data_IF_066983608726
#
_entry.id   IF_066983608726
#
_cell.length_a   1.000
_cell.length_b   1.000
_cell.length_c   1.000
_cell.angle_alpha   90.00
_cell.angle_beta   90.00
_cell.angle_gamma   90.00
#
_symmetry.space_group_name_H-M   'P 1'
#
loop_
_entity.id
_entity.type
_entity.pdbx_description
1 polymer ?
#
# COMPACT_ATOMS: atom_id res chain seq x y z
N UNK A 1 -32.78 -2.48 10.60
CA UNK A 1 -32.31 -2.22 9.42
C UNK A 1 -30.92 -3.19 9.37
N UNK A 2 -30.89 -3.34 8.01
CA UNK A 2 -29.80 -4.52 7.66
C UNK A 2 -28.07 -3.09 7.42
N UNK A 3 -27.24 -3.54 8.12
CA UNK A 3 -26.06 -2.34 8.12
C UNK A 3 -25.68 -2.12 6.62
N UNK A 4 -25.83 -2.85 6.25
CA UNK A 4 -25.80 -3.14 4.12
C UNK A 4 -26.41 -2.15 3.78
N UNK A 5 -27.92 -1.49 4.49
CA UNK A 5 -28.14 -0.09 4.02
C UNK A 5 -27.87 1.00 4.02
N UNK A 6 -26.51 1.42 5.05
CA UNK A 6 -25.84 2.43 4.96
C UNK A 6 -24.65 3.10 4.12
N UNK A 7 -24.77 4.12 3.22
CA UNK A 7 -23.99 4.56 2.71
C UNK A 7 -22.73 4.36 2.61
N UNK A 8 -21.96 5.08 4.01
CA UNK A 8 -20.82 4.70 4.56
C UNK A 8 -20.31 2.64 4.66
N UNK A 9 -21.16 2.09 4.75
CA UNK A 9 -21.01 0.98 4.71
C UNK A 9 -20.56 -0.17 3.11
N UNK A 10 -21.24 0.75 2.62
CA UNK A 10 -21.37 0.53 1.14
C UNK A 10 -20.02 0.82 1.00
N UNK A 11 -19.44 2.18 1.01
CA UNK A 11 -18.49 2.90 0.37
C UNK A 11 -17.75 2.00 0.78
N UNK A 12 -17.16 1.58 2.45
CA UNK A 12 -16.34 0.90 2.98
C UNK A 12 -16.09 -0.60 2.26
N UNK A 13 -17.12 -0.94 1.94
CA UNK A 13 -17.05 -2.60 1.09
C UNK A 13 -16.24 -2.22 -0.36
N UNK A 14 -16.78 -1.39 -1.41
CA UNK A 14 -16.01 -1.30 -2.30
C UNK A 14 -14.46 -0.89 -2.09
N UNK A 15 -14.50 0.20 -1.16
CA UNK A 15 -13.38 0.36 -1.12
C UNK A 15 -12.24 -0.28 -0.52
N UNK A 16 -12.52 -1.27 0.01
CA UNK A 16 -12.15 -2.18 0.77
C UNK A 16 -11.85 -3.65 -0.66
N UNK A 17 -12.52 -3.34 -1.19
CA UNK A 17 -12.53 -4.38 -2.54
C UNK A 17 -11.44 -3.84 -3.46
N UNK A 18 -11.57 -2.38 -4.11
CA UNK A 18 -10.32 -2.18 -4.48
C UNK A 18 -8.74 -1.56 -4.16
N UNK A 19 -8.97 -1.37 -2.74
CA UNK A 19 -7.49 -1.12 -1.97
C UNK A 19 -7.10 -2.88 -2.41
N UNK A 20 -8.13 -3.62 -2.03
CA UNK A 20 -7.53 -5.65 -1.79
C UNK A 20 -6.65 -5.78 -3.55
N UNK A 21 -7.79 -5.28 -4.34
CA UNK A 21 -7.23 -5.27 -5.84
C UNK A 21 -5.97 -4.62 -6.15
N UNK A 22 -5.59 -2.94 -6.00
CA UNK A 22 -4.16 -2.33 -6.37
C UNK A 22 -3.11 -3.26 -5.16
N UNK A 23 -3.94 -3.19 -4.19
CA UNK A 23 -2.56 -3.91 -2.76
C UNK A 23 -2.43 -5.14 -2.96
N UNK A 24 -3.02 -5.91 -3.55
CA UNK A 24 -2.83 -7.45 -4.30
C UNK A 24 -1.90 -7.04 -5.22
N UNK A 25 -2.24 -6.90 -6.50
CA UNK A 25 -1.45 -6.34 -7.71
C UNK A 25 0.18 -5.89 -7.15
N UNK A 26 0.18 -4.76 -6.33
CA UNK A 26 1.23 -3.95 -6.31
C UNK A 26 2.03 -4.74 -5.32
N UNK A 27 1.72 -5.14 -4.16
CA UNK A 27 2.16 -5.82 -2.85
C UNK A 27 2.89 -7.17 -3.49
N UNK A 28 2.55 -7.74 -4.33
CA UNK A 28 2.78 -9.26 -5.02
C UNK A 28 4.26 -8.54 -5.38
N UNK A 29 4.50 -8.10 -5.67
CA UNK A 29 5.82 -7.22 -6.68
C UNK A 29 6.76 -6.82 -5.28
N UNK A 30 6.30 -5.90 -4.65
CA UNK A 30 7.04 -5.40 -3.51
C UNK A 30 7.39 -6.34 -2.38
N UNK A 31 6.85 -7.69 -2.12
CA UNK A 31 7.26 -8.82 -1.72
C UNK A 31 8.19 -9.55 -2.16
N UNK A 32 7.78 -10.02 -3.87
CA UNK A 32 8.91 -10.64 -4.26
C UNK A 32 10.26 -10.25 -4.67
N UNK A 33 9.73 -8.59 -4.79
CA UNK A 33 11.29 -8.01 -4.73
C UNK A 33 11.79 -7.61 -3.25
N UNK A 34 11.55 -8.33 -2.39
CA UNK A 34 11.83 -7.46 -1.08
C UNK A 34 12.14 -6.03 -0.69
N UNK A 35 11.04 -5.79 -1.25
CA UNK A 35 11.01 -4.30 -1.21
C UNK A 35 10.06 -3.78 0.27
N UNK A 36 9.42 -4.83 0.88
CA UNK A 36 8.57 -4.39 1.79
C UNK A 36 8.37 -2.94 2.86
N UNK A 37 10.10 -2.40 3.06
CA UNK A 37 10.65 -1.63 3.66
C UNK A 37 10.04 -0.22 2.73
N UNK A 38 9.88 -0.13 1.90
CA UNK A 38 9.56 0.75 0.81
C UNK A 38 8.11 1.56 0.84
N UNK A 39 7.26 0.06 1.42
CA UNK A 39 5.77 0.74 1.27
C UNK A 39 5.62 1.38 2.51
N UNK A 40 6.64 1.18 3.99
CA UNK A 40 6.69 2.01 5.11
C UNK A 40 7.13 3.35 4.92
N UNK A 41 8.53 3.52 3.84
CA UNK A 41 9.25 4.50 3.84
C UNK A 41 8.51 5.47 3.15
N UNK A 42 8.07 5.30 2.03
CA UNK A 42 6.84 6.15 0.67
C UNK A 42 5.66 6.63 1.64
N UNK A 43 5.26 5.63 2.26
CA UNK A 43 3.63 6.34 3.03
C UNK A 43 4.23 7.37 4.54
N UNK A 44 5.43 7.16 5.21
CA UNK A 44 5.73 8.42 5.91
C UNK A 44 6.20 9.48 5.01
N UNK A 45 7.17 9.25 4.09
CA UNK A 45 7.30 10.37 3.42
C UNK A 45 6.23 11.06 2.46
N UNK A 46 5.17 10.41 2.57
CA UNK A 46 4.07 10.94 2.09
C UNK A 46 3.56 12.39 3.28
N UNK A 47 3.27 12.35 4.01
CA UNK A 47 3.45 12.87 5.41
C UNK A 47 3.93 14.29 5.03
N UNK A 48 5.26 14.54 4.46
CA UNK A 48 5.56 16.00 4.00
C UNK A 48 4.63 16.84 2.91
N UNK A 49 4.03 15.77 1.76
CA UNK A 49 3.41 16.32 1.10
C UNK A 49 2.21 16.76 1.90
N UNK A 50 1.69 16.41 2.72
CA UNK A 50 0.33 16.73 3.07
C UNK A 50 0.51 17.63 4.22
N UNK A 51 1.51 17.83 5.09
CA UNK A 51 1.89 19.39 5.19
C UNK A 51 2.34 20.57 4.22
N UNK A 52 2.93 20.23 3.25
CA UNK A 52 3.26 21.60 2.33
C UNK A 52 1.96 21.94 1.72
N UNK A 53 0.77 20.79 1.51
CA UNK A 53 -0.66 20.85 0.90
C UNK A 53 -1.54 21.86 2.16
N UNK A 54 -1.53 21.33 3.54
CA UNK A 54 -2.29 22.11 4.01
C UNK A 54 -1.21 23.83 4.04
N UNK A 55 0.10 23.80 4.71
CA UNK A 55 0.53 24.89 4.58
C UNK A 55 -0.36 25.72 3.25
N UNK A 56 -0.17 25.61 2.11
CA UNK A 56 -0.62 26.68 0.66
C UNK A 56 -2.16 26.56 0.35
N UNK A 57 -2.63 25.84 1.71
CA UNK A 57 -4.67 25.92 0.76
C UNK A 57 -4.48 24.50 -0.61
N UNK A 58 -3.61 23.75 -0.48
CA UNK A 58 -3.59 23.37 -1.43
C UNK A 58 -4.46 21.58 -1.22
N UNK A 59 -5.04 20.88 -2.01
CA UNK A 59 -5.57 19.60 -1.56
C UNK A 59 -4.57 18.84 -0.86
N UNK A 60 -4.61 18.24 0.19
CA UNK A 60 -3.19 17.88 0.83
C UNK A 60 -3.26 16.26 0.28
N UNK A 61 -4.40 15.55 -0.19
CA UNK A 61 -3.86 14.33 -1.22
C UNK A 61 -3.19 14.24 -2.08
N UNK A 62 -3.23 15.16 -2.75
CA UNK A 62 -2.73 15.37 -4.30
C UNK A 62 -1.42 15.60 -4.23
N UNK A 63 -0.67 16.79 -2.75
CA UNK A 63 0.19 17.24 -2.53
C UNK A 63 0.85 16.16 -1.82
N UNK A 64 0.62 15.54 -1.42
CA UNK A 64 0.82 13.82 -0.95
C UNK A 64 1.24 13.10 -1.67
N UNK A 65 0.12 12.61 -3.32
CA UNK A 65 0.25 11.75 -4.11
C UNK A 65 1.66 12.77 -4.99
N UNK A 66 1.94 13.52 -5.05
CA UNK A 66 2.72 14.26 -5.78
C UNK A 66 4.23 14.10 -4.96
N UNK A 67 4.28 14.39 -3.85
CA UNK A 67 5.38 14.32 -2.76
C UNK A 67 5.76 12.54 -2.55
N UNK A 68 4.92 11.86 -2.38
CA UNK A 68 4.88 10.67 -2.66
C UNK A 68 5.93 9.84 -3.49
N UNK A 69 5.38 10.16 -4.99
CA UNK A 69 6.38 10.01 -6.16
C UNK A 69 7.43 10.19 -6.52
N UNK A 70 7.99 11.58 -6.09
CA UNK A 70 9.02 12.52 -6.22
C UNK A 70 9.52 11.35 -4.83
N UNK A 71 9.23 12.06 -4.01
CA UNK A 71 10.51 10.78 -2.69
C UNK A 71 10.66 8.88 -3.27
N UNK A 72 9.91 8.46 -3.71
CA UNK A 72 9.94 7.29 -4.72
C UNK A 72 10.40 7.06 -6.03
N UNK A 73 10.88 8.15 -6.35
CA UNK A 73 11.82 8.46 -7.76
C UNK A 73 13.04 8.52 -7.01
N UNK A 74 13.13 9.86 -5.48
CA UNK A 74 14.45 9.92 -5.23
C UNK A 74 15.21 8.45 -4.76
N UNK A 75 14.39 7.86 -4.37
CA UNK A 75 14.71 6.82 -3.71
C UNK A 75 15.56 5.44 -4.83
N UNK A 76 14.67 5.36 -5.90
CA UNK A 76 15.32 4.62 -7.21
C UNK A 76 16.41 5.37 -7.63
N UNK A 77 16.41 6.63 -7.75
CA UNK A 77 17.77 7.39 -8.28
C UNK A 77 18.89 7.21 -7.35
N UNK A 78 18.51 7.22 -5.38
CA UNK A 78 19.88 7.29 -5.13
C UNK A 78 20.27 5.37 -4.90
N UNK A 79 19.66 4.75 -5.45
CA UNK A 79 19.80 3.14 -5.15
C UNK A 79 20.60 2.94 -6.20
N UNK A 80 20.05 3.45 -7.99
CA UNK A 80 20.36 3.18 -8.92
C UNK A 80 22.09 3.61 -9.61
N UNK A 81 21.67 4.95 -8.96
CA UNK A 81 22.49 6.10 -9.67
C UNK A 81 23.90 6.67 -8.73
N UNK A 82 23.32 6.42 -7.75
CA UNK A 82 24.50 7.07 -6.79
C UNK A 82 25.09 5.63 -6.02
N UNK A 83 24.23 4.77 -6.04
CA UNK A 83 24.62 3.00 -5.59
C UNK A 83 24.52 2.75 -4.49
N UNK A 84 23.62 4.04 -3.62
CA UNK A 84 23.62 3.84 -1.89
C UNK A 84 22.33 2.54 -1.48
N UNK A 85 22.72 1.86 -0.75
CA UNK A 85 21.45 1.31 -0.02
C UNK A 85 20.37 1.46 -0.27
N UNK A 86 19.80 0.39 -0.85
CA UNK A 86 18.27 0.88 -0.93
C UNK A 86 17.32 1.31 0.26
N UNK A 87 17.70 0.21 1.88
CA UNK A 87 17.46 0.42 2.70
C UNK A 87 17.41 2.11 3.43
N UNK A 88 19.02 2.24 3.36
CA UNK A 88 19.54 3.51 3.37
C UNK A 88 18.54 4.72 2.61
N UNK A 89 18.28 4.57 1.18
CA UNK A 89 17.93 5.83 0.41
C UNK A 89 16.24 6.01 1.08
N UNK A 90 15.70 4.64 1.33
CA UNK A 90 14.25 4.70 1.99
C UNK A 90 14.39 5.37 2.94
N UNK A 91 15.02 5.44 4.34
CA UNK A 91 15.43 5.84 5.95
C UNK A 91 15.33 7.65 5.02
N UNK A 92 16.49 7.50 4.52
CA UNK A 92 16.79 9.09 4.14
C UNK A 92 15.37 10.15 3.81
N UNK A 93 14.44 9.28 2.81
CA UNK A 93 13.21 10.29 2.18
C UNK A 93 12.24 9.95 3.17
N UNK A 94 12.03 8.98 4.13
CA UNK A 94 11.15 8.85 5.29
C UNK A 94 11.57 9.98 6.33
N UNK A 95 12.60 10.06 7.02
CA UNK A 95 13.12 10.92 7.93
C UNK A 95 13.10 12.73 7.41
N UNK A 96 13.21 12.62 5.75
CA UNK A 96 13.32 14.10 5.36
C UNK A 96 11.17 14.11 5.12
N UNK A 97 10.97 13.42 4.63
CA UNK A 97 9.40 13.85 4.45
C UNK A 97 8.63 14.06 5.85
N UNK A 98 8.75 13.37 6.67
CA UNK A 98 8.54 13.37 8.16
C UNK A 98 8.63 14.72 9.12
N UNK A 99 10.18 15.10 8.63
CA UNK A 99 10.40 16.14 9.16
C UNK A 99 9.83 17.51 8.16
N UNK A 100 9.91 17.51 7.16
CA UNK A 100 8.97 18.45 5.98
C UNK A 100 7.76 18.58 6.60
N UNK A 101 7.03 17.45 6.39
CA UNK A 101 5.52 17.63 7.30
C UNK A 101 5.25 17.78 8.29
N UNK A 102 6.21 17.99 9.33
CA UNK A 102 5.91 18.77 10.50
C UNK A 102 6.32 19.94 10.83
N UNK A 103 7.41 20.55 9.67
CA UNK A 103 8.10 21.73 9.77
C UNK A 103 6.85 22.65 9.31
N UNK A 104 6.20 22.20 8.25
CA UNK A 104 5.17 23.14 7.17
C UNK A 104 3.96 22.87 7.97
N UNK A 105 3.79 22.09 9.20
CA UNK A 105 2.42 21.71 10.04
C UNK A 105 2.14 22.86 10.90
N UNK A 106 3.52 23.05 11.43
CA UNK A 106 3.94 23.67 12.90
C UNK A 106 4.13 25.39 12.32
N UNK A 107 4.18 25.91 10.97
CA UNK A 107 4.24 27.08 10.27
C UNK A 107 2.76 27.28 9.70
N UNK A 108 1.95 26.71 9.94
CA UNK A 108 0.54 26.64 9.45
C UNK A 108 -0.68 27.40 10.41
N UNK A 109 -0.87 28.70 10.36
CA UNK A 109 -1.65 28.84 11.60
C UNK A 109 -2.72 28.20 11.71
N UNK A 110 -3.63 28.48 12.62
CA UNK A 110 -4.90 27.73 13.19
C UNK A 110 -4.51 26.11 13.97
N UNK A 111 -6.13 25.56 13.87
CA UNK A 111 -6.04 24.24 14.00
C UNK A 111 -5.81 22.97 13.15
N UNK A 112 -4.68 22.55 13.44
CA UNK A 112 -3.97 21.55 12.64
C UNK A 112 -4.67 20.39 12.66
N UNK A 113 -5.49 19.61 11.19
CA UNK A 113 -6.00 17.96 11.50
C UNK A 113 -5.24 17.28 12.35
N UNK A 114 -5.26 16.56 12.68
CA UNK A 114 -5.50 15.87 14.26
C UNK A 114 -4.35 14.65 13.41
N UNK A 115 -2.76 14.61 13.95
CA UNK A 115 -1.95 14.00 13.20
C UNK A 115 -2.13 12.18 13.14
N UNK A 116 -2.52 11.94 13.91
CA UNK A 116 -3.22 10.87 14.53
C UNK A 116 -3.99 10.26 13.90
N UNK A 117 -4.85 10.87 13.11
CA UNK A 117 -6.04 10.41 11.95
C UNK A 117 -5.77 9.76 11.08
N UNK A 118 -4.52 10.16 10.12
CA UNK A 118 -4.07 9.73 9.36
C UNK A 118 -3.25 8.61 9.42
N UNK A 119 -2.65 8.53 10.52
CA UNK A 119 -2.10 7.21 11.57
C UNK A 119 -2.52 6.03 11.05
N UNK A 120 -4.16 5.84 11.65
CA UNK A 120 -4.89 4.85 12.19
C UNK A 120 -5.64 5.13 10.67
N UNK A 121 -6.25 6.43 10.41
CA UNK A 121 -7.77 5.91 9.12
C UNK A 121 -8.84 5.70 10.02
N UNK A 122 -9.71 5.86 8.78
CA UNK A 122 -10.89 4.62 9.38
C UNK A 122 -11.72 4.49 7.59
N UNK A 123 -11.63 3.64 7.59
CA UNK A 123 -12.72 2.80 6.65
C UNK A 123 -13.72 3.19 5.80
N UNK A 124 -14.54 3.96 7.32
CA UNK A 124 -15.38 3.88 7.82
C UNK A 124 -16.19 5.74 7.14
N UNK A 125 -15.04 6.49 7.03
CA UNK A 125 -15.21 7.88 6.72
C UNK A 125 -15.12 7.88 5.26
N UNK A 126 -14.45 6.68 4.09
CA UNK A 126 -14.80 6.58 2.79
C UNK A 126 -15.57 7.85 2.18
N UNK A 127 -15.39 8.94 1.38
CA UNK A 127 -16.13 9.46 0.52
C UNK A 127 -16.24 9.24 -0.87
N UNK A 128 -17.17 9.93 -1.48
CA UNK A 128 -17.13 9.20 -2.73
C UNK A 128 -16.03 10.01 -3.56
N UNK A 129 -15.18 10.72 -3.63
CA UNK A 129 -14.36 11.49 -4.26
C UNK A 129 -12.72 10.40 -4.08
N UNK A 130 -12.89 9.62 -3.03
CA UNK A 130 -11.41 8.88 -2.57
C UNK A 130 -11.59 7.29 -3.31
N UNK A 131 -13.11 6.84 -3.05
CA UNK A 131 -13.45 5.99 -4.33
C UNK A 131 -12.92 5.64 -5.35
N UNK A 132 -13.75 7.67 -6.28
CA UNK A 132 -12.87 7.63 -7.97
C UNK A 132 -11.42 7.95 -7.51
N UNK A 133 -10.73 7.98 -6.44
CA UNK A 133 -9.33 8.23 -6.82
C UNK A 133 -8.80 7.29 -6.70
N UNK A 134 -9.36 6.35 -5.83
CA UNK A 134 -8.52 4.59 -5.49
C UNK A 134 -8.85 3.88 -7.00
N UNK A 135 -10.44 4.27 -7.42
CA UNK A 135 -10.97 3.65 -8.86
C UNK A 135 -9.69 3.42 -10.01
N UNK A 136 -9.36 5.12 -9.97
CA UNK A 136 -8.31 5.03 -10.99
C UNK A 136 -6.88 4.73 -10.90
N UNK A 137 -6.54 4.73 -9.95
CA UNK A 137 -5.10 4.23 -9.58
C UNK A 137 -5.51 2.72 -9.62
N UNK A 138 -6.00 2.17 -9.26
CA UNK A 138 -6.35 0.61 -9.39
C UNK A 138 -6.55 -0.20 -10.47
N UNK A 139 -7.47 0.90 -11.80
CA UNK A 139 -7.50 0.23 -12.99
C UNK A 139 -6.27 0.85 -13.65
N UNK A 140 -5.33 1.67 -13.35
CA UNK A 140 -3.99 2.01 -13.87
C UNK A 140 -3.45 0.97 -13.50
N UNK A 141 -3.01 0.93 -12.18
CA UNK A 141 -2.33 -0.48 -11.74
C UNK A 141 -2.69 -2.19 -12.69
N UNK A 142 -3.87 -2.40 -12.22
CA UNK A 142 -4.22 -3.11 -13.33
C UNK A 142 -3.73 -3.12 -14.50
N UNK A 143 -4.20 -2.30 -15.48
CA UNK A 143 -3.82 -2.10 -16.85
C UNK A 143 -2.02 -2.12 -17.20
N UNK A 144 -1.64 -1.86 -16.16
CA UNK A 144 0.08 -1.70 -16.03
C UNK A 144 0.36 -3.01 -16.08
N UNK A 145 -0.14 -3.73 -15.45
CA UNK A 145 0.25 -4.97 -14.94
C UNK A 145 -0.06 -6.37 -16.12
N UNK A 146 -1.24 -6.01 -16.80
CA UNK A 146 -2.06 -6.51 -17.54
C UNK A 146 -0.97 -6.36 -19.17
N UNK A 147 -0.55 -4.75 -19.26
CA UNK A 147 0.41 -4.78 -20.47
C UNK A 147 1.97 -5.52 -20.37
N UNK A 148 2.19 -4.75 -19.32
CA UNK A 148 3.85 -5.67 -19.37
C UNK A 148 4.06 -6.34 -17.86
N UNK A 149 2.88 -7.53 -18.16
CA UNK A 149 3.22 -8.60 -17.28
C UNK A 149 4.25 -9.29 -17.12
N UNK A 150 4.83 -9.92 -18.72
CA UNK A 150 6.17 -10.38 -18.51
C UNK A 150 7.35 -9.92 -18.34
N UNK A 151 7.31 -8.49 -18.64
CA UNK A 151 8.19 -7.46 -18.53
C UNK A 151 8.66 -7.81 -16.52
N UNK A 152 7.21 -7.26 -16.28
CA UNK A 152 7.50 -6.82 -14.65
C UNK A 152 7.78 -8.30 -14.03
N UNK A 153 7.70 -8.79 -14.03
CA UNK A 153 7.90 -10.87 -13.89
C UNK A 153 9.31 -10.73 -14.23
N UNK A 154 10.10 -10.85 -15.57
CA UNK A 154 11.35 -10.49 -15.91
C UNK A 154 12.18 -9.61 -14.51
N UNK A 155 11.71 -9.19 -14.86
CA UNK A 155 12.13 -7.91 -13.71
C UNK A 155 12.43 -7.99 -12.13
N UNK A 156 11.03 -8.82 -11.71
CA UNK A 156 10.76 -8.99 -10.01
C UNK A 156 11.47 -10.08 -9.79
N UNK A 157 12.03 -11.05 -10.46
CA UNK A 157 12.97 -13.03 -10.47
C UNK A 157 14.21 -11.84 -10.66
N UNK A 158 14.71 -11.56 -12.13
CA UNK A 158 16.08 -11.33 -12.52
C UNK A 158 16.34 -10.01 -13.06
N UNK A 159 16.65 -8.30 -12.25
CA UNK A 159 16.78 -7.63 -13.34
C UNK A 159 18.23 -7.69 -14.35
N UNK A 160 18.67 -8.34 -13.92
CA UNK A 160 20.27 -8.40 -14.79
C UNK A 160 19.90 -8.86 -15.99
N UNK A 161 19.22 -10.33 -15.92
CA UNK A 161 18.83 -11.31 -16.94
C UNK A 161 17.64 -10.25 -17.67
N UNK A 162 17.13 -9.74 -17.39
CA UNK A 162 15.85 -8.76 -18.39
C UNK A 162 16.75 -7.81 -18.78
N UNK A 163 17.93 -6.94 -18.61
CA UNK A 163 18.73 -6.00 -18.88
C UNK A 163 19.33 -6.91 -19.99
N UNK A 164 19.91 -8.17 -19.61
CA UNK A 164 20.83 -8.70 -21.22
C UNK A 164 19.39 -9.29 -21.87
N UNK A 165 18.47 -9.01 -22.14
CA UNK A 165 16.93 -9.41 -23.31
C UNK A 165 16.88 -7.95 -23.87
N UNK A 166 17.13 -6.34 -23.41
CA UNK A 166 17.25 -5.58 -23.89
C UNK A 166 15.83 -5.20 -23.15
N UNK A 167 15.31 -5.20 -22.30
CA UNK A 167 13.88 -4.82 -21.54
C UNK A 167 14.35 -3.73 -21.37
N UNK A 168 13.75 -2.47 -21.01
CA UNK A 168 13.83 -1.12 -20.12
C UNK A 168 13.74 -1.01 -18.92
N UNK A 169 14.40 -1.50 -18.75
CA UNK A 169 14.37 -2.58 -17.01
C UNK A 169 14.26 -1.07 -15.98
N UNK A 170 15.45 0.08 -16.59
CA UNK A 170 14.93 0.98 -15.64
C UNK A 170 13.66 2.19 -15.55
N UNK A 171 13.19 1.53 -16.93
CA UNK A 171 12.60 2.70 -17.41
C UNK A 171 10.86 2.20 -16.11
N UNK A 172 10.75 0.66 -16.53
CA UNK A 172 9.71 -0.17 -15.77
C UNK A 172 9.87 -0.27 -14.41
N UNK A 173 11.32 -0.24 -13.50
CA UNK A 173 11.26 0.38 -12.38
C UNK A 173 10.74 1.46 -11.71
N UNK A 174 11.44 2.66 -12.48
CA UNK A 174 10.70 4.17 -12.31
C UNK A 174 9.28 4.13 -12.19
N UNK A 175 8.48 3.47 -13.05
CA UNK A 175 7.29 3.20 -13.81
C UNK A 175 6.30 2.62 -12.31
N UNK A 176 6.94 1.37 -12.00
CA UNK A 176 6.47 0.59 -10.48
C UNK A 176 6.53 1.31 -9.07
N UNK A 177 7.89 1.99 -9.02
CA UNK A 177 7.66 2.98 -8.07
C UNK A 177 7.02 3.96 -8.01
N UNK A 178 6.67 4.90 -9.35
CA UNK A 178 5.41 5.25 -9.22
C UNK A 178 4.16 4.89 -8.80
N UNK A 179 4.30 3.55 -9.38
CA UNK A 179 2.36 3.09 -9.32
C UNK A 179 2.52 2.45 -7.52
N UNK A 180 3.44 2.09 -6.89
CA UNK A 180 3.58 1.86 -5.57
C UNK A 180 2.96 3.08 -5.11
N UNK A 181 3.68 4.39 -5.14
CA UNK A 181 3.58 5.65 -4.04
C UNK A 181 2.10 6.05 -4.54
N UNK A 182 1.58 5.71 -5.44
CA UNK A 182 0.17 6.22 -5.93
C UNK A 182 -1.03 5.34 -5.35
N UNK A 183 -0.73 3.93 -4.93
CA UNK A 183 -1.79 2.73 -4.59
C UNK A 183 -1.06 2.58 -3.03
N UNK A 184 -0.12 3.47 -2.36
CA UNK A 184 0.23 3.30 -1.13
C UNK A 184 -0.79 5.08 -0.71
N UNK A 185 -1.04 6.26 -1.77
CA UNK A 185 -1.22 7.73 -0.93
C UNK A 185 -2.97 7.19 -1.03
N UNK A 186 -3.36 6.60 -2.30
CA UNK A 186 -4.89 6.61 -2.83
C UNK A 186 -5.10 5.55 -1.37
N UNK A 187 -4.63 4.57 -1.01
CA UNK A 187 -5.20 3.23 -0.12
C UNK A 187 -5.07 4.87 1.80
N UNK A 188 -3.87 5.60 1.86
CA UNK A 188 -3.93 6.24 3.14
C UNK A 188 -4.83 6.98 3.39
N UNK A 189 -5.73 7.65 2.96
CA UNK A 189 -6.91 8.32 3.79
C UNK A 189 -8.25 7.39 3.94
N UNK A 190 -7.91 6.41 3.36
CA UNK A 190 -8.95 5.30 3.98
C UNK A 190 -8.66 4.07 5.31
N UNK A 191 -7.45 3.39 5.01
CA UNK A 191 -6.94 2.71 5.66
C UNK A 191 -6.15 2.91 6.68
N UNK A 192 -5.09 4.20 6.39
CA UNK A 192 -4.22 4.80 7.45
C UNK A 192 -2.75 4.10 7.08
N UNK A 193 -1.65 5.24 7.76
CA UNK A 193 -0.78 4.34 7.40
C UNK A 193 -0.22 2.65 7.85
N UNK A 194 -0.81 2.35 9.15
CA UNK A 194 -0.40 0.84 9.55
C UNK A 194 -0.94 -0.36 8.90
N UNK A 195 -2.57 -0.02 8.16
CA UNK A 195 -3.13 -0.88 7.40
C UNK A 195 -2.81 -0.64 6.16
N UNK A 196 -2.56 0.27 5.70
CA UNK A 196 -1.82 0.56 4.22
C UNK A 196 -0.86 -0.24 3.70
N UNK A 197 0.61 -1.19 5.04
CA UNK A 197 1.55 -1.23 4.59
C UNK A 197 1.10 -2.58 4.96
N UNK A 198 -0.19 -3.06 5.44
CA UNK A 198 -0.47 -4.50 6.04
C UNK A 198 -0.97 -5.02 5.15
N UNK A 199 -1.77 -4.32 4.09
CA UNK A 199 -2.53 -4.67 2.79
C UNK A 199 -1.79 -4.99 2.10
N UNK A 200 -0.56 -4.46 1.90
CA UNK A 200 1.15 -4.25 0.82
C UNK A 200 1.60 -5.85 1.45
N UNK A 201 1.71 -6.16 2.45
CA UNK A 201 2.69 -7.55 2.63
C UNK A 201 1.95 -8.64 3.01
N UNK A 202 0.85 -8.82 4.27
CA UNK A 202 0.24 -9.96 4.60
C UNK A 202 -0.77 -10.64 3.62
N UNK A 203 -1.71 -10.35 3.49
CA UNK A 203 -1.90 -11.03 2.39
C UNK A 203 -1.51 -11.59 0.92
N UNK A 204 -0.40 -11.36 0.81
CA UNK A 204 0.53 -11.63 -0.14
C UNK A 204 1.85 -12.81 0.60
N UNK A 205 1.88 -12.60 2.01
CA UNK A 205 2.91 -13.39 2.33
C UNK A 205 1.77 -14.54 3.03
N UNK A 206 0.72 -14.75 3.55
CA UNK A 206 -0.50 -15.47 3.37
C UNK A 206 -0.52 -16.60 2.09
N UNK A 207 -0.44 -15.83 0.93
CA UNK A 207 -1.01 -16.16 -0.72
C UNK A 207 0.72 -17.40 -0.84
N UNK A 208 1.92 -16.69 -0.36
CA UNK A 208 2.88 -17.63 -0.28
C UNK A 208 3.17 -18.60 0.23
N UNK A 209 2.30 -19.12 1.33
CA UNK A 209 2.01 -20.56 1.96
C UNK A 209 1.26 -21.42 0.69
N UNK A 210 0.82 -21.14 0.13
CA UNK A 210 0.10 -21.84 -0.61
C UNK A 210 0.75 -22.19 -2.36
N UNK A 211 0.95 -21.06 -3.17
CA UNK A 211 1.84 -20.74 -4.30
C UNK A 211 3.36 -20.28 -4.30
N UNK A 212 4.17 -20.44 -5.34
CA UNK A 212 5.29 -19.79 -5.89
C UNK A 212 4.94 -19.29 -6.97
N UNK A 213 3.76 -19.16 -7.62
CA UNK A 213 3.49 -18.76 -8.96
C UNK A 213 3.03 -17.06 -9.01
N UNK A 214 3.70 -16.10 -9.23
CA UNK A 214 3.46 -14.82 -9.44
C UNK A 214 2.06 -14.81 -9.69
N UNK A 215 0.89 -14.92 -10.70
CA UNK A 215 0.10 -14.84 -11.11
C UNK A 215 -1.01 -15.20 -9.92
N UNK A 216 -0.82 -16.80 -9.37
CA UNK A 216 -1.57 -17.14 -8.24
C UNK A 216 -1.56 -16.41 -6.67
N UNK A 217 -0.02 -15.83 -6.92
CA UNK A 217 0.17 -15.04 -5.72
C UNK A 217 -0.96 -13.53 -5.87
N UNK A 218 -1.00 -12.91 -6.44
CA UNK A 218 -1.89 -11.82 -6.75
C UNK A 218 -3.36 -11.98 -6.74
N UNK A 219 -3.63 -13.04 -7.19
CA UNK A 219 -5.16 -13.40 -7.70
C UNK A 219 -5.38 -14.14 -5.95
N UNK A 220 -4.63 -14.91 -5.17
CA UNK A 220 -5.23 -14.96 -3.96
C UNK A 220 -4.66 -14.12 -3.22
N UNK A 221 -3.80 -12.91 -2.87
CA UNK A 221 -3.91 -11.87 -2.07
C UNK A 221 -4.71 -10.96 -2.68
N UNK A 222 -5.66 -11.02 -3.43
CA UNK A 222 -7.01 -9.88 -4.04
C UNK A 222 -8.07 -10.43 -2.74
N UNK A 223 -8.04 -11.66 -3.10
CA UNK A 223 -9.23 -12.65 -2.43
C UNK A 223 -8.65 -12.36 -0.69
N UNK A 224 -7.62 -12.93 -0.31
CA UNK A 224 -7.49 -13.17 0.87
C UNK A 224 -7.71 -11.44 1.79
N UNK A 225 -6.82 -10.45 0.72
CA UNK A 225 -7.03 -9.06 1.76
C UNK A 225 -8.26 -8.58 1.66
N UNK A 226 -9.36 -9.14 0.49
CA UNK A 226 -10.83 -8.60 0.70
C UNK A 226 -11.23 -8.89 1.80
N UNK A 227 -10.98 -10.75 2.18
CA UNK A 227 -11.89 -11.37 3.11
C UNK A 227 -11.41 -10.46 4.71
N UNK A 228 -9.46 -10.66 4.80
CA UNK A 228 -8.95 -9.93 6.21
C UNK A 228 -9.99 -8.49 6.02
N UNK A 229 -10.53 -7.54 5.20
CA UNK A 229 -10.95 -6.39 5.32
C UNK A 229 -12.57 -6.57 5.65
N UNK A 230 -13.12 -7.74 5.38
CA UNK A 230 -14.81 -8.25 5.73
C UNK A 230 -14.58 -8.21 7.30
N UNK A 231 -13.58 -9.53 7.78
CA UNK A 231 -13.38 -9.87 8.63
C UNK A 231 -13.06 -9.06 9.77
N UNK A 232 -12.16 -8.45 9.81
CA UNK A 232 -11.68 -6.76 10.34
C UNK A 232 -12.84 -5.84 10.63
N UNK A 233 -13.63 -5.55 9.41
CA UNK A 233 -14.75 -4.38 9.64
C UNK A 233 -15.79 -5.06 10.59
N UNK A 234 -15.96 -6.36 10.34
CA UNK A 234 -17.21 -7.29 11.31
C UNK A 234 -16.81 -6.92 12.82
N UNK A 235 -15.40 -7.47 12.58
CA UNK A 235 -14.71 -7.20 14.18
C UNK A 235 -14.81 -5.84 14.99
N UNK A 236 -14.51 -5.25 13.95
CA UNK A 236 -14.86 -3.77 14.39
C UNK A 236 -15.94 -2.90 14.70
N UNK A 237 -16.83 -3.81 14.52
CA UNK A 237 -18.51 -3.39 14.46
C UNK A 237 -18.82 -3.84 15.87
N UNK A 238 -18.35 -5.55 16.09
CA UNK A 238 -18.99 -6.63 17.09
C UNK A 238 -18.08 -5.67 18.86
N UNK A 239 -16.90 -5.22 17.99
CA UNK A 239 -16.21 -5.14 19.39
C UNK A 239 -16.14 -3.35 20.17
N UNK A 240 -16.72 -2.64 18.87
CA UNK A 240 -16.62 -1.15 18.92
C UNK A 240 -15.20 -0.50 18.86
N UNK A 241 -14.10 -0.95 18.01
CA UNK A 241 -13.03 -0.94 17.68
C UNK A 241 -12.25 -0.12 16.67
N UNK A 242 -11.40 0.78 16.84
CA UNK A 242 -10.72 0.85 15.25
C UNK A 242 -10.81 0.15 14.04
N UNK A 243 -11.20 0.33 12.85
CA UNK A 243 -11.11 -0.73 11.66
C UNK A 243 -10.04 -0.87 11.43
N UNK A 244 -9.38 -0.37 11.26
CA UNK A 244 -8.08 -0.85 10.26
C UNK A 244 -7.23 -1.50 11.58
N UNK A 245 -7.42 -1.05 12.96
CA UNK A 245 -6.34 -2.06 14.11
C UNK A 245 -7.06 -3.55 14.10
N UNK A 246 -8.94 -3.66 13.78
CA UNK A 246 -9.09 -4.67 13.64
C UNK A 246 -9.01 -5.25 12.20
N UNK A 247 -8.73 -4.94 11.28
CA UNK A 247 -8.36 -5.59 10.27
C UNK A 247 -6.85 -6.37 10.22
N UNK A 248 -6.16 -5.42 10.67
CA UNK A 248 -4.51 -6.39 10.58
C UNK A 248 -4.52 -6.90 11.66
N UNK A 249 -4.92 -7.10 12.92
CA UNK A 249 -5.36 -8.18 14.28
C UNK A 249 -5.86 -9.18 13.45
N UNK A 250 -7.05 -9.34 12.76
CA UNK A 250 -7.62 -10.09 12.07
C UNK A 250 -6.80 -11.21 10.81
N UNK A 251 -6.12 -9.97 10.47
CA UNK A 251 -5.06 -10.78 8.88
C UNK A 251 -4.15 -11.02 9.73
N UNK A 252 -3.16 -11.13 10.78
CA UNK A 252 -2.10 -11.27 10.76
C UNK A 252 -2.87 -13.10 12.05
N UNK A 253 -3.86 -13.02 12.68
CA UNK A 253 -4.28 -14.56 13.61
C UNK A 253 -4.32 -15.46 11.93
N UNK A 254 -4.97 -14.97 10.97
CA UNK A 254 -5.60 -15.54 9.66
C UNK A 254 -4.05 -16.23 9.38
N UNK A 255 -3.25 -15.46 8.96
CA UNK A 255 -1.58 -15.80 8.65
C UNK A 255 -0.97 -16.98 9.89
N UNK A 256 -1.07 -16.67 10.59
CA UNK A 256 -0.52 -17.26 11.97
C UNK A 256 -1.34 -18.81 11.80
N UNK A 257 -2.30 -18.98 11.72
CA UNK A 257 -3.45 -20.26 11.70
C UNK A 257 -3.56 -20.64 10.56
N UNK A 258 -3.18 -20.20 9.22
CA UNK A 258 -2.51 -20.73 7.80
C UNK A 258 -1.35 -21.26 8.12
N UNK A 259 -0.52 -20.52 9.12
CA UNK A 259 0.83 -21.00 8.67
C UNK A 259 0.82 -22.28 9.72
N UNK A 260 0.13 -22.03 10.65
CA UNK A 260 0.44 -22.95 11.53
C UNK A 260 -0.06 -24.52 10.94
N UNK A 261 -1.18 -24.62 10.34
CA UNK A 261 -2.18 -25.76 9.81
C UNK A 261 -1.22 -26.45 8.96
N UNK A 262 -0.70 -25.28 7.61
CA UNK A 262 0.86 -26.01 7.17
C UNK A 262 1.46 -26.58 7.38
N UNK A 263 2.10 -25.88 8.80
CA UNK A 263 3.61 -26.69 9.54
C UNK A 263 3.40 -28.14 10.12
N UNK A 264 1.96 -28.52 10.35
CA UNK A 264 1.21 -29.93 10.74
C UNK A 264 1.28 -30.62 9.95
N UNK A 265 0.54 -30.09 8.97
CA UNK A 265 -0.07 -31.20 6.73
C UNK A 265 1.86 -31.65 6.59
N UNK A 266 2.37 -30.55 6.77
CA UNK A 266 3.92 -30.75 6.28
C UNK A 266 5.00 -31.94 7.20
N UNK A 267 4.54 -31.83 8.06
CA UNK A 267 5.58 -32.47 9.60
C UNK A 267 4.93 -34.25 9.35
N UNK A 268 3.56 -34.11 9.00
CA UNK A 268 3.26 -35.94 8.70
C UNK A 268 3.41 -36.15 7.63
N UNK A 269 4.12 -35.60 6.58
CA UNK A 269 4.81 -36.23 5.33
C UNK A 269 6.40 -36.13 5.30
#
# INVERSE_FOLDING_TARGET
MSIFQYTFFQNALLGALLASVACGIMGTYIVSRRLVFISGGITHASFGGIGIGVFFGINPIMSAMVYAVLSAFGVEWLSTKVKVREDSAIALFWTFGMSVGILFSFLTPGFMPDLPSFLFGSILTIGTSDLWLLSAVTVLVALVFLLLYRTIISIAFDATFAQSQRLPVHAVEYLLMALIAMTIVSTLRMVGIVLAISMLTIPQMTANLFTYRFGHIIFLSIIIGWVNCLMGLMLSYWLNVPSGAAIIFSAIIIYMLLWAIKSLVFKFK
#
